data_IF_721550044678
#
_entry.id   IF_721550044678
#
_cell.length_a   1.000
_cell.length_b   1.000
_cell.length_c   1.000
_cell.angle_alpha   90.00
_cell.angle_beta   90.00
_cell.angle_gamma   90.00
#
_symmetry.space_group_name_H-M   'P 1'
#
loop_
_entity.id
_entity.type
_entity.pdbx_description
1 polymer ?
#
# COMPACT_ATOMS: atom_id res chain seq x y z
N UNK A 1 3.29 7.44 57.90
CA UNK A 1 3.63 7.65 56.79
C UNK A 1 3.84 6.41 55.72
N UNK A 2 2.86 5.95 55.35
CA UNK A 2 3.64 4.22 54.78
C UNK A 2 2.36 4.24 53.54
N UNK A 3 1.32 5.24 53.35
CA UNK A 3 0.40 4.16 52.47
C UNK A 3 0.31 5.36 50.76
N UNK A 4 1.99 6.35 50.83
CA UNK A 4 1.98 6.33 49.50
C UNK A 4 3.38 5.58 48.32
N UNK A 5 3.72 4.64 48.88
CA UNK A 5 4.91 3.95 48.49
C UNK A 5 4.01 2.45 47.92
N UNK A 6 3.08 2.41 48.70
CA UNK A 6 2.56 0.83 47.99
C UNK A 6 1.42 1.20 46.80
N UNK A 7 0.95 2.23 46.40
CA UNK A 7 0.63 2.91 45.43
C UNK A 7 0.77 3.06 44.23
N UNK A 8 2.30 3.32 44.24
CA UNK A 8 3.05 3.64 43.04
C UNK A 8 3.56 2.56 42.73
N UNK A 9 3.81 1.79 43.48
CA UNK A 9 4.39 0.55 43.37
C UNK A 9 3.15 -0.45 42.55
N UNK A 10 1.71 -0.05 43.04
CA UNK A 10 0.77 -1.08 42.07
C UNK A 10 0.70 -0.59 40.58
N UNK A 11 0.53 1.03 40.87
CA UNK A 11 0.57 1.35 39.08
C UNK A 11 1.61 1.24 38.13
N UNK A 12 2.78 1.20 38.74
CA UNK A 12 3.87 0.66 38.10
C UNK A 12 3.49 -0.93 37.47
N UNK A 13 3.44 -1.70 38.27
CA UNK A 13 2.78 -2.90 37.58
C UNK A 13 1.77 -2.93 36.83
N UNK A 14 0.73 -2.26 37.00
CA UNK A 14 -0.18 -1.93 35.61
C UNK A 14 0.05 -1.93 34.73
N UNK A 15 0.96 -0.56 34.46
CA UNK A 15 1.67 -0.08 33.54
C UNK A 15 2.54 -1.11 33.03
N UNK A 16 3.04 -1.76 33.53
CA UNK A 16 4.54 -2.89 32.96
C UNK A 16 3.57 -4.43 32.28
N UNK A 17 2.36 -4.51 32.79
CA UNK A 17 1.43 -5.93 32.51
C UNK A 17 0.56 -5.28 31.30
N UNK A 18 -0.12 -4.14 31.42
CA UNK A 18 -0.49 -3.55 30.33
C UNK A 18 0.56 -3.37 28.99
N UNK A 19 1.55 -2.94 29.21
CA UNK A 19 3.08 -3.07 28.17
C UNK A 19 3.13 -4.68 27.78
N UNK A 20 3.20 -5.56 28.72
CA UNK A 20 3.31 -6.95 28.14
C UNK A 20 1.97 -7.59 27.58
N UNK A 21 1.23 -7.23 27.63
CA UNK A 21 -0.25 -7.63 27.11
C UNK A 21 -0.34 -6.94 25.95
N UNK A 22 0.04 -5.71 26.02
CA UNK A 22 0.10 -5.08 24.53
C UNK A 22 1.04 -5.54 23.41
N UNK A 23 2.60 -5.92 24.45
CA UNK A 23 3.65 -6.51 23.22
C UNK A 23 3.33 -7.76 22.91
N UNK A 24 2.53 -9.00 23.72
CA UNK A 24 2.01 -9.74 23.64
C UNK A 24 1.15 -10.15 22.41
N UNK A 25 0.06 -9.06 22.06
CA UNK A 25 -1.12 -8.54 21.47
C UNK A 25 -0.60 -8.35 20.04
N UNK A 26 0.55 -7.37 20.22
CA UNK A 26 1.12 -7.15 18.39
C UNK A 26 2.00 -8.24 18.42
N UNK A 27 3.14 -9.05 18.67
CA UNK A 27 3.52 -10.28 18.48
C UNK A 27 2.82 -11.43 17.95
N UNK A 28 1.49 -11.85 18.59
CA UNK A 28 0.38 -12.07 18.07
C UNK A 28 -0.30 -11.86 16.69
N UNK A 29 0.10 -10.62 16.36
CA UNK A 29 -0.87 -9.43 15.15
C UNK A 29 0.66 -10.08 14.08
N UNK A 30 1.69 -10.07 14.34
CA UNK A 30 3.03 -10.52 13.24
C UNK A 30 2.78 -11.78 12.97
N UNK A 31 2.82 -12.99 13.42
CA UNK A 31 2.77 -13.90 13.50
C UNK A 31 1.50 -14.91 12.74
N UNK A 32 -0.10 -13.54 12.95
CA UNK A 32 -0.99 -14.31 12.87
C UNK A 32 -0.95 -13.89 11.06
N UNK A 33 -0.70 -12.69 11.06
CA UNK A 33 -0.63 -12.38 9.46
C UNK A 33 0.34 -13.10 8.75
N UNK A 34 1.76 -13.64 9.18
CA UNK A 34 2.55 -14.56 8.40
C UNK A 34 1.88 -16.00 8.05
N UNK A 35 0.95 -16.52 9.34
CA UNK A 35 0.59 -17.78 9.04
C UNK A 35 -0.32 -17.51 7.99
N UNK A 36 -1.30 -16.30 8.19
CA UNK A 36 -2.43 -16.69 7.46
C UNK A 36 -1.59 -16.46 5.98
N UNK A 37 -0.98 -15.59 5.56
CA UNK A 37 -0.12 -15.42 4.45
C UNK A 37 0.32 -16.76 3.82
N UNK A 38 1.02 -17.87 4.52
CA UNK A 38 1.11 -19.27 4.60
C UNK A 38 0.33 -19.63 4.32
N UNK A 39 -0.85 -20.12 4.51
CA UNK A 39 -2.39 -20.54 4.49
C UNK A 39 -2.93 -19.88 2.88
N UNK A 40 -2.39 -19.16 2.72
CA UNK A 40 -3.06 -18.15 1.47
C UNK A 40 -2.33 -19.46 -0.11
N UNK A 41 -0.64 -18.70 0.40
CA UNK A 41 0.17 -19.28 -0.63
C UNK A 41 0.21 -20.96 -0.58
N UNK A 42 -0.08 -21.64 0.23
CA UNK A 42 -0.18 -23.83 0.25
C UNK A 42 -1.39 -23.55 -0.27
N UNK A 43 -2.90 -22.61 0.17
CA UNK A 43 -4.23 -23.09 -0.30
C UNK A 43 -4.27 -22.90 -1.88
N UNK A 44 -3.49 -22.30 -2.55
CA UNK A 44 -3.21 -22.08 -3.97
C UNK A 44 -2.27 -22.73 -4.76
N UNK A 45 -1.93 -23.59 -4.06
CA UNK A 45 -0.83 -24.62 -4.65
C UNK A 45 0.75 -23.95 -5.35
N UNK A 46 0.82 -22.50 -4.65
CA UNK A 46 1.83 -21.39 -5.04
C UNK A 46 2.91 -21.77 -3.97
N UNK A 47 4.46 -21.43 -4.95
CA UNK A 47 5.87 -22.03 -4.02
C UNK A 47 6.20 -20.73 -3.19
N UNK A 48 5.72 -19.56 -3.30
CA UNK A 48 6.43 -18.70 -2.76
C UNK A 48 5.43 -16.88 -3.11
N UNK A 49 6.53 -15.91 -2.96
CA UNK A 49 5.85 -14.82 -2.77
C UNK A 49 6.35 -13.67 -3.62
N UNK A 50 6.10 -12.85 -4.56
CA UNK A 50 6.00 -11.75 -4.98
C UNK A 50 6.24 -10.42 -4.45
N UNK A 51 6.65 -9.51 -4.31
CA UNK A 51 6.64 -8.19 -3.95
C UNK A 51 7.01 -7.05 -3.78
N UNK A 52 6.20 -5.74 -4.88
CA UNK A 52 6.48 -4.67 -5.16
C UNK A 52 7.47 -3.69 -4.16
N UNK A 53 8.60 -4.07 -4.51
CA UNK A 53 9.51 -3.05 -3.89
C UNK A 53 9.34 -1.29 -4.09
N UNK A 54 8.32 -0.58 -3.30
CA UNK A 54 8.53 0.73 -3.57
C UNK A 54 9.52 2.05 -2.38
N UNK A 55 10.36 1.07 -2.05
CA UNK A 55 11.03 1.87 -0.74
C UNK A 55 9.78 2.81 0.22
N UNK A 56 8.47 2.34 0.13
CA UNK A 56 7.96 2.93 1.15
C UNK A 56 7.51 2.05 2.50
N UNK A 57 6.74 2.31 3.72
CA UNK A 57 6.45 1.82 4.60
C UNK A 57 5.83 0.39 4.57
N UNK A 58 4.32 0.77 3.68
CA UNK A 58 3.91 -0.50 3.59
C UNK A 58 4.50 -1.62 2.76
N UNK A 59 4.94 -1.59 1.76
CA UNK A 59 5.98 -2.59 0.89
C UNK A 59 7.10 -3.07 1.97
N UNK A 60 7.52 -2.43 3.11
CA UNK A 60 8.60 -3.19 4.02
C UNK A 60 8.13 -3.92 4.36
N UNK A 61 6.82 -3.51 5.06
CA UNK A 61 6.23 -4.04 6.10
C UNK A 61 5.76 -5.63 5.06
N UNK A 62 5.15 -5.48 4.32
CA UNK A 62 4.29 -6.92 3.74
C UNK A 62 5.72 -7.90 3.07
N UNK A 63 6.94 -7.12 2.54
CA UNK A 63 8.03 -7.95 2.21
C UNK A 63 8.75 -8.50 3.62
N UNK A 64 8.60 -8.12 4.24
CA UNK A 64 9.29 -8.86 5.79
C UNK A 64 8.24 -9.75 6.11
N UNK A 65 6.56 -9.49 6.19
CA UNK A 65 5.74 -10.32 6.65
C UNK A 65 5.71 -11.74 6.06
N UNK A 66 6.26 -11.71 4.46
CA UNK A 66 6.22 -12.43 3.52
C UNK A 66 7.49 -13.41 3.11
N UNK A 67 8.51 -12.95 4.50
CA UNK A 67 9.73 -13.80 4.51
C UNK A 67 9.83 -14.66 5.82
N UNK A 68 8.53 -14.06 6.45
CA UNK A 68 8.47 -14.83 7.80
C UNK A 68 7.56 -15.84 7.31
N UNK A 69 6.63 -15.97 6.81
CA UNK A 69 5.21 -16.34 6.23
C UNK A 69 6.19 -17.76 5.34
N UNK A 70 7.00 -17.50 3.94
CA UNK A 70 7.76 -18.58 3.51
C UNK A 70 9.30 -18.11 3.06
N UNK A 71 10.01 -18.46 4.41
CA UNK A 71 11.21 -18.72 4.40
C UNK A 71 11.89 -19.19 2.53
N UNK A 72 12.81 -18.06 2.15
CA UNK A 72 13.77 -18.73 0.94
C UNK A 72 13.17 -18.67 -0.58
N UNK A 73 11.61 -18.61 0.13
CA UNK A 73 10.52 -18.06 -1.25
C UNK A 73 9.94 -17.15 -1.16
N UNK A 74 10.48 -16.05 -1.58
CA UNK A 74 10.23 -14.34 -1.28
C UNK A 74 11.03 -13.91 -2.90
N UNK A 75 10.20 -12.97 -3.41
CA UNK A 75 10.99 -12.34 -4.37
C UNK A 75 10.64 -10.68 -4.37
N UNK A 76 11.84 -9.71 -3.73
CA UNK A 76 11.21 -8.36 -4.00
C UNK A 76 11.50 -7.94 -5.58
N UNK A 77 10.76 -7.08 -5.77
CA UNK A 77 10.69 -6.24 -7.45
C UNK A 77 11.17 -4.97 -6.90
N UNK A 78 12.11 -4.19 -7.54
CA UNK A 78 12.22 -2.42 -8.07
C UNK A 78 12.10 -2.33 -8.93
N UNK A 79 11.19 -1.73 -9.17
CA UNK A 79 10.39 -1.59 -10.68
C UNK A 79 10.34 0.05 -10.83
N UNK A 80 11.23 0.69 -10.94
CA UNK A 80 11.32 2.11 -11.41
C UNK A 80 11.05 2.19 -12.79
N UNK A 81 10.07 3.48 -12.75
CA UNK A 81 9.48 4.15 -13.85
C UNK A 81 9.23 5.37 -13.81
N UNK A 82 10.05 6.15 -14.12
CA UNK A 82 10.27 7.39 -14.05
C UNK A 82 10.13 7.90 -12.89
N UNK A 83 10.87 7.11 -11.37
CA UNK A 83 10.93 6.91 -10.45
C UNK A 83 11.98 8.48 -9.95
N UNK A 84 11.87 8.37 -8.38
CA UNK A 84 12.52 9.02 -7.40
C UNK A 84 14.13 8.04 -7.31
N UNK A 85 15.19 8.28 -7.45
CA UNK A 85 16.07 7.47 -7.05
C UNK A 85 16.01 7.33 -5.27
N UNK A 86 15.71 8.27 -4.83
CA UNK A 86 15.30 7.97 -3.16
C UNK A 86 14.39 6.85 -2.89
N UNK A 87 13.17 6.60 -3.76
CA UNK A 87 12.63 5.27 -3.56
C UNK A 87 13.54 3.80 -3.72
N UNK A 88 14.13 4.17 -4.82
CA UNK A 88 15.06 3.22 -5.07
C UNK A 88 15.77 2.55 -3.73
N UNK A 89 16.73 3.91 -3.48
CA UNK A 89 17.67 3.91 -2.57
C UNK A 89 16.88 3.01 -1.34
N UNK A 90 16.15 3.51 -1.03
CA UNK A 90 15.05 3.19 0.31
C UNK A 90 14.70 1.62 0.19
N UNK A 91 14.51 1.04 -0.94
CA UNK A 91 14.32 -0.20 -1.34
C UNK A 91 15.09 -1.42 -1.07
N UNK A 92 16.71 -0.29 -1.77
CA UNK A 92 17.49 -1.58 -1.41
C UNK A 92 18.41 -1.40 -0.52
N UNK A 93 18.04 -0.54 0.75
CA UNK A 93 18.06 -0.25 2.15
C UNK A 93 17.39 -1.77 2.89
N UNK A 94 15.60 -1.34 2.40
CA UNK A 94 15.12 -2.82 3.22
C UNK A 94 16.10 -4.04 2.61
N UNK A 95 16.09 -4.47 1.33
CA UNK A 95 16.47 -5.52 0.43
C UNK A 95 17.96 -5.60 1.18
N UNK A 96 18.93 -4.98 1.60
CA UNK A 96 20.10 -5.13 2.25
C UNK A 96 20.24 -5.67 3.85
N UNK A 97 19.36 -5.16 4.36
CA UNK A 97 19.15 -5.11 5.55
C UNK A 97 18.47 -6.57 6.61
N UNK A 98 17.26 -7.36 5.81
CA UNK A 98 16.41 -8.35 5.51
C UNK A 98 17.18 -9.35 4.91
N UNK A 99 17.89 -9.00 3.57
CA UNK A 99 18.86 -9.82 3.42
C UNK A 99 17.82 -10.84 2.01
N UNK A 100 17.05 -9.94 2.13
CA UNK A 100 16.18 -10.02 0.97
C UNK A 100 16.32 -10.44 -0.72
N UNK A 101 16.15 -11.53 -1.50
CA UNK A 101 16.71 -11.39 -2.83
C UNK A 101 15.85 -10.53 -3.57
N UNK A 102 16.55 -9.41 -4.15
CA UNK A 102 15.55 -8.83 -5.22
C UNK A 102 16.17 -8.93 -6.76
N UNK A 103 14.55 -8.43 -7.67
CA UNK A 103 15.64 -8.01 -9.10
C UNK A 103 15.21 -6.61 -9.09
N UNK A 104 15.55 -5.66 -10.23
CA UNK A 104 15.50 -4.43 -10.40
C UNK A 104 15.57 -5.19 -12.14
N UNK A 105 14.52 -3.95 -12.35
CA UNK A 105 13.67 -4.11 -13.79
C UNK A 105 13.38 -2.73 -14.15
N UNK A 106 13.72 -1.79 -14.80
CA UNK A 106 13.39 -0.64 -15.13
C UNK A 106 12.46 -0.49 -16.28
N UNK A 107 11.70 0.02 -15.87
CA UNK A 107 9.97 0.11 -16.64
C UNK A 107 9.96 1.36 -17.52
N UNK A 108 10.40 2.19 -17.46
CA UNK A 108 10.54 3.61 -18.28
C UNK A 108 10.57 3.22 -19.43
N UNK A 109 11.34 2.38 -20.12
CA UNK A 109 11.05 2.78 -21.47
C UNK A 109 9.79 2.16 -22.03
N UNK A 110 9.30 1.41 -21.32
CA UNK A 110 8.02 0.38 -21.48
C UNK A 110 7.07 1.68 -21.44
N UNK A 111 6.97 2.41 -20.66
CA UNK A 111 6.12 3.59 -20.11
C UNK A 111 6.08 4.64 -21.14
N UNK A 112 7.51 4.66 -22.14
CA UNK A 112 7.81 5.93 -22.52
C UNK A 112 6.98 4.89 -24.41
N UNK A 113 6.87 3.94 -24.49
CA UNK A 113 6.66 3.14 -25.92
C UNK A 113 5.27 3.37 -25.70
N UNK A 114 4.51 2.83 -24.66
CA UNK A 114 3.42 2.74 -24.59
C UNK A 114 2.17 4.19 -24.93
N UNK A 115 2.76 4.82 -23.86
CA UNK A 115 2.47 6.28 -23.80
C UNK A 115 2.65 7.57 -25.44
N UNK A 116 3.71 6.95 -25.75
CA UNK A 116 3.93 7.04 -27.51
C UNK A 116 3.10 6.81 -28.83
N UNK A 117 2.89 5.08 -28.06
CA UNK A 117 2.09 4.40 -29.30
C UNK A 117 0.35 5.44 -29.02
N UNK A 118 0.03 5.58 -27.38
CA UNK A 118 -1.42 5.53 -27.45
C UNK A 118 -2.01 7.30 -27.64
N UNK A 119 -0.92 8.20 -27.17
CA UNK A 119 -0.84 9.69 -27.50
C UNK A 119 -1.69 10.23 -29.35
N UNK A 120 -1.36 9.59 -30.13
CA UNK A 120 -2.30 10.05 -31.39
C UNK A 120 -3.36 10.02 -31.45
N UNK A 121 -4.08 8.88 -30.37
CA UNK A 121 -4.97 8.20 -30.81
C UNK A 121 -6.07 9.59 -29.99
N UNK A 122 -4.97 9.88 -28.45
CA UNK A 122 -5.64 10.83 -27.20
C UNK A 122 -6.03 12.17 -28.57
N UNK A 123 -5.18 12.26 -29.29
CA UNK A 123 -5.20 13.91 -30.04
C UNK A 123 -6.32 13.66 -30.42
N UNK A 124 -6.57 13.02 -31.39
CA UNK A 124 -7.55 12.99 -32.21
C UNK A 124 -8.89 13.05 -31.66
N UNK A 125 -9.03 12.25 -30.47
CA UNK A 125 -10.27 12.06 -29.87
C UNK A 125 -10.65 13.35 -29.53
N UNK A 126 -9.42 14.26 -28.72
CA UNK A 126 -9.66 16.29 -28.12
C UNK A 126 -9.91 16.89 -30.01
N UNK A 127 -9.70 16.74 -30.82
CA UNK A 127 -9.68 17.84 -31.89
C UNK A 127 -11.35 17.59 -32.24
N UNK A 128 -12.19 16.37 -32.04
CA UNK A 128 -13.59 16.31 -32.31
C UNK A 128 -14.14 16.90 -31.22
N UNK A 129 -13.79 16.95 -29.99
CA UNK A 129 -14.49 17.23 -29.07
C UNK A 129 -14.07 19.24 -28.73
N UNK A 130 -14.19 19.52 -29.87
CA UNK A 130 -14.29 21.35 -29.73
C UNK A 130 -15.08 22.12 -28.81
N UNK A 131 -15.89 21.76 -27.85
CA UNK A 131 -16.48 22.24 -27.17
C UNK A 131 -16.46 22.08 -25.64
N UNK A 132 -14.75 21.23 -25.45
CA UNK A 132 -14.96 21.09 -23.85
C UNK A 132 -13.67 21.69 -23.49
N UNK A 133 -14.16 22.35 -22.44
CA UNK A 133 -12.64 23.07 -22.08
C UNK A 133 -11.16 22.61 -21.67
N UNK A 134 -10.10 23.12 -22.20
CA UNK A 134 -8.46 22.52 -21.98
C UNK A 134 -8.86 21.81 -20.75
N UNK A 135 -8.34 20.91 -20.87
CA UNK A 135 -8.10 19.60 -19.71
C UNK A 135 -6.75 20.31 -18.39
N UNK A 136 -7.50 20.79 -18.02
CA UNK A 136 -6.03 20.67 -16.64
C UNK A 136 -4.88 19.61 -16.64
N UNK A 137 -3.78 20.54 -16.96
CA UNK A 137 -2.67 19.33 -17.02
C UNK A 137 -2.77 18.28 -15.70
N UNK A 138 -3.20 19.06 -15.03
CA UNK A 138 -3.21 17.90 -13.17
C UNK A 138 -3.90 16.91 -13.34
N UNK A 139 -5.22 17.10 -14.36
CA UNK A 139 -6.16 15.35 -14.60
C UNK A 139 -5.34 14.98 -16.06
N UNK A 140 -4.58 15.24 -16.34
CA UNK A 140 -3.89 14.42 -17.49
C UNK A 140 -2.62 13.52 -16.61
N UNK A 141 -2.02 14.13 -15.86
CA UNK A 141 -1.26 13.69 -14.73
C UNK A 141 -1.38 11.87 -14.10
N UNK A 142 -2.38 11.92 -13.49
CA UNK A 142 -3.45 10.94 -12.84
C UNK A 142 -3.56 9.34 -14.20
N UNK A 143 -4.23 9.91 -15.19
CA UNK A 143 -3.91 8.55 -16.23
C UNK A 143 -2.74 8.14 -16.76
N UNK A 144 -1.78 8.89 -16.67
CA UNK A 144 0.07 9.01 -16.64
C UNK A 144 0.25 7.88 -15.94
N UNK A 145 0.21 8.59 -14.43
CA UNK A 145 0.24 7.94 -13.04
C UNK A 145 -0.01 6.12 -12.77
N UNK A 146 -1.48 5.97 -13.49
CA UNK A 146 -2.18 5.26 -13.66
C UNK A 146 -1.51 4.11 -14.82
N UNK A 147 -0.73 4.41 -15.80
CA UNK A 147 -0.09 3.43 -16.45
C UNK A 147 1.03 2.65 -15.66
N UNK A 148 1.94 3.69 -15.16
CA UNK A 148 2.97 3.11 -14.30
C UNK A 148 2.63 2.18 -13.22
N UNK A 149 1.38 2.03 -12.25
CA UNK A 149 1.02 1.38 -11.44
C UNK A 149 0.52 0.14 -12.16
N UNK A 150 0.01 0.23 -13.41
CA UNK A 150 -0.40 -1.40 -14.20
C UNK A 150 0.58 -1.75 -14.75
N UNK A 151 1.99 -1.10 -15.78
CA UNK A 151 2.76 -2.17 -16.00
C UNK A 151 3.85 -2.22 -14.54
N UNK A 152 3.77 -1.95 -13.32
CA UNK A 152 4.64 -2.73 -12.20
C UNK A 152 3.66 -3.84 -12.56
N UNK A 153 2.54 -3.78 -11.98
CA UNK A 153 1.75 -5.11 -12.33
C UNK A 153 2.00 -5.90 -12.91
N UNK A 154 1.85 -5.75 -14.12
CA UNK A 154 2.01 -6.92 -15.38
C UNK A 154 3.79 -7.15 -15.17
N UNK A 155 4.38 -6.25 -14.40
CA UNK A 155 6.13 -7.38 -14.56
C UNK A 155 5.73 -7.93 -12.92
N UNK A 156 5.43 -7.33 -12.26
CA UNK A 156 4.82 -8.30 -10.92
C UNK A 156 4.31 -9.94 -11.20
N UNK A 157 2.98 -9.64 -12.12
CA UNK A 157 2.44 -10.95 -12.53
C UNK A 157 3.03 -12.43 -13.43
N UNK A 158 3.88 -11.30 -14.44
CA UNK A 158 5.14 -11.73 -15.25
C UNK A 158 5.71 -12.83 -14.74
N UNK A 159 6.41 -12.26 -13.45
CA UNK A 159 7.25 -13.26 -12.97
C UNK A 159 7.08 -13.79 -11.69
N UNK A 160 5.77 -13.70 -11.09
CA UNK A 160 4.68 -14.85 -10.36
C UNK A 160 4.17 -15.69 -10.45
N UNK A 161 3.77 -16.08 -12.09
CA UNK A 161 2.77 -16.84 -12.76
C UNK A 161 4.59 -17.56 -12.91
N UNK A 162 5.70 -16.93 -13.90
CA UNK A 162 6.66 -18.08 -14.16
C UNK A 162 7.28 -18.99 -13.27
N UNK A 163 7.37 -17.99 -11.66
CA UNK A 163 7.87 -18.71 -10.51
C UNK A 163 6.64 -19.60 -9.87
N UNK A 164 5.36 -19.51 -10.19
CA UNK A 164 4.76 -20.57 -9.67
C UNK A 164 4.20 -19.36 -8.17
N UNK A 165 4.40 -18.14 -7.99
CA UNK A 165 4.03 -17.49 -7.24
C UNK A 165 3.07 -16.46 -6.50
N UNK A 166 2.52 -16.27 -5.68
CA UNK A 166 1.31 -15.27 -5.90
C UNK A 166 2.15 -13.64 -5.40
N UNK A 167 1.42 -12.87 -6.09
CA UNK A 167 1.78 -11.42 -5.67
C UNK A 167 0.96 -10.25 -4.38
N UNK A 168 2.04 -10.73 -3.60
CA UNK A 168 1.42 -9.96 -2.35
C UNK A 168 1.47 -8.42 -2.25
N UNK A 169 0.23 -7.77 -1.94
CA UNK A 169 0.00 -6.13 -2.38
C UNK A 169 0.12 -5.52 -1.41
N UNK A 170 0.30 -4.28 -1.34
CA UNK A 170 0.46 -3.32 -0.28
C UNK A 170 -0.62 -2.63 0.47
N UNK A 171 -1.31 -2.32 -0.15
CA UNK A 171 -2.19 -1.61 0.14
C UNK A 171 -3.08 -2.11 1.33
N UNK A 172 -3.22 -1.15 2.23
CA UNK A 172 -4.10 -1.20 3.27
C UNK A 172 -5.43 -0.32 3.91
N UNK A 173 -5.76 -0.64 4.99
CA UNK A 173 -7.09 -0.22 4.91
C UNK A 173 -7.60 1.04 5.07
N UNK A 174 -6.93 2.10 5.17
CA UNK A 174 -7.21 3.69 5.08
C UNK A 174 -7.17 3.96 3.39
N UNK A 175 -5.99 3.19 2.41
CA UNK A 175 -6.29 3.32 1.00
C UNK A 175 -7.05 2.90 0.51
N UNK A 176 -7.83 1.53 0.61
CA UNK A 176 -8.42 0.84 0.53
C UNK A 176 -10.04 1.27 -0.11
N UNK A 177 -10.27 2.14 2.04
CA UNK A 177 -11.60 2.24 1.85
C UNK A 177 -12.09 3.73 1.03
N UNK A 178 -11.10 4.57 0.80
CA UNK A 178 -11.18 5.75 0.09
C UNK A 178 -10.60 5.73 -1.47
N UNK A 179 -10.38 3.95 -1.66
CA UNK A 179 -10.14 4.02 -3.23
C UNK A 179 -9.07 4.89 -3.53
N UNK A 180 -8.01 4.93 -2.53
CA UNK A 180 -6.47 5.39 -3.06
C UNK A 180 -5.78 4.29 -3.52
N UNK A 181 -5.98 4.11 -4.89
CA UNK A 181 -4.93 3.18 -5.53
C UNK A 181 -5.36 2.59 -6.66
N UNK A 182 -4.92 2.28 -7.79
CA UNK A 182 -5.51 2.11 -8.87
C UNK A 182 -5.84 0.82 -9.75
N UNK A 183 -7.26 0.85 -9.80
CA UNK A 183 -7.50 -0.42 -10.51
C UNK A 183 -7.31 -1.15 -11.30
N UNK A 184 -6.89 -2.15 -11.11
CA UNK A 184 -5.71 -3.27 -12.06
C UNK A 184 -4.51 -2.60 -12.26
N UNK A 185 -3.96 -1.57 -11.11
CA UNK A 185 -2.52 -1.51 -10.67
C UNK A 185 -2.31 -1.90 -9.59
N UNK A 186 -1.91 -1.44 -9.00
CA UNK A 186 -1.78 -2.10 -7.34
C UNK A 186 -2.52 -2.21 -6.74
N UNK A 187 -3.65 -2.07 -7.34
CA UNK A 187 -4.99 -2.59 -6.43
C UNK A 187 -5.04 -4.36 -6.84
N UNK A 188 -4.49 -4.59 -8.07
CA UNK A 188 -4.32 -5.77 -9.07
C UNK A 188 -3.34 -6.87 -8.63
N UNK A 189 -3.94 -7.32 -6.95
CA UNK A 189 -2.84 -8.44 -6.44
C UNK A 189 -3.54 -9.89 -5.86
N UNK A 190 -2.93 -10.98 -5.29
CA UNK A 190 -3.33 -12.02 -4.99
C UNK A 190 -3.80 -11.91 -3.49
N UNK A 191 -2.67 -11.11 -2.20
CA UNK A 191 -3.15 -11.18 -1.34
C UNK A 191 -2.69 -9.69 -0.69
N UNK A 192 -3.85 -9.45 -0.40
CA UNK A 192 -3.80 -8.22 0.85
C UNK A 192 -3.48 -7.97 2.59
N UNK A 193 -1.89 -8.45 2.82
CA UNK A 193 -2.23 -8.70 3.99
C UNK A 193 -1.99 -7.31 5.44
N UNK A 194 -2.60 -6.44 4.46
CA UNK A 194 -2.34 -5.03 5.32
C UNK A 194 -3.88 -4.71 5.36
N UNK A 195 -4.91 -4.88 4.32
CA UNK A 195 -5.74 -4.56 3.97
C UNK A 195 -7.27 -4.25 5.09
N UNK A 196 -6.80 -4.84 6.30
CA UNK A 196 -7.69 -4.83 7.71
C UNK A 196 -6.93 -3.60 8.90
N UNK A 197 -5.46 -3.14 8.56
CA UNK A 197 -4.79 -2.30 9.15
C UNK A 197 -4.73 -0.86 8.64
N UNK A 198 -5.15 0.16 9.54
CA UNK A 198 -5.01 1.45 9.34
C UNK A 198 -3.71 1.97 9.44
N UNK A 199 -3.39 3.24 8.74
CA UNK A 199 -1.71 3.30 8.67
C UNK A 199 -0.72 3.41 9.97
N UNK A 200 -1.31 3.89 11.01
CA UNK A 200 -0.63 3.91 12.29
C UNK A 200 -0.26 3.15 12.50
N UNK A 201 -1.36 1.38 12.34
CA UNK A 201 -1.12 -0.18 12.78
C UNK A 201 -0.23 -0.13 11.81
N UNK A 202 -0.23 0.16 10.91
CA UNK A 202 0.78 -0.47 9.59
C UNK A 202 2.48 0.44 10.48
N UNK A 203 2.44 1.06 10.72
CA UNK A 203 3.33 1.81 11.08
C UNK A 203 4.07 1.64 12.63
N UNK A 204 3.22 1.16 13.28
CA UNK A 204 3.37 -0.09 15.18
C UNK A 204 4.11 -1.35 14.32
N UNK A 205 3.47 -2.24 13.20
CA UNK A 205 3.77 -3.11 12.57
C UNK A 205 5.53 -3.25 12.02
N UNK A 206 5.63 -1.99 11.61
CA UNK A 206 6.64 -1.51 11.37
C UNK A 206 7.97 -1.66 12.17
N UNK A 207 7.53 -0.72 12.75
CA UNK A 207 8.51 -0.64 14.72
C UNK A 207 8.59 -2.31 14.90
N UNK A 208 7.52 -3.08 14.99
CA UNK A 208 7.82 -4.30 15.37
C UNK A 208 8.50 -5.34 14.66
N UNK A 209 8.79 -5.13 13.47
CA UNK A 209 9.10 -5.54 12.62
C UNK A 209 10.64 -5.68 12.39
N UNK A 210 10.98 -4.40 12.94
CA UNK A 210 12.10 -3.63 12.93
C UNK A 210 12.28 -3.29 11.44
N UNK A 211 12.10 -3.11 10.71
CA UNK A 211 11.93 -2.14 9.73
C UNK A 211 12.92 -0.39 9.82
N UNK A 212 13.99 0.00 9.00
CA UNK A 212 15.08 0.55 9.35
C UNK A 212 14.71 1.97 9.51
N UNK A 213 14.73 2.73 10.06
CA UNK A 213 14.35 4.17 10.72
C UNK A 213 14.19 5.24 9.62
N UNK A 214 14.92 5.27 8.74
CA UNK A 214 14.88 6.12 7.29
C UNK A 214 13.45 5.43 6.83
N UNK A 215 13.13 4.41 6.63
CA UNK A 215 11.76 4.43 5.94
C UNK A 215 10.98 4.51 6.53
N UNK A 216 11.38 4.38 7.82
CA UNK A 216 9.84 4.76 8.93
C UNK A 216 9.32 6.41 8.95
N UNK A 217 10.47 7.08 8.67
CA UNK A 217 10.50 8.78 8.89
C UNK A 217 9.80 9.18 7.40
N UNK A 218 9.50 8.23 6.10
CA UNK A 218 9.36 8.71 5.22
C UNK A 218 8.24 8.85 5.25
N UNK A 219 7.89 10.69 4.43
CA UNK A 219 6.62 10.53 4.29
C UNK A 219 5.43 9.64 3.03
N UNK A 220 4.06 9.27 3.31
CA UNK A 220 3.58 8.66 2.52
C UNK A 220 3.49 9.30 1.72
N UNK A 221 3.71 8.21 0.11
CA UNK A 221 3.38 8.82 -1.41
C UNK A 221 3.27 7.54 -1.79
N UNK A 222 2.30 7.47 -3.15
CA UNK A 222 2.38 6.69 -3.84
C UNK A 222 3.31 6.58 -5.14
N UNK A 223 4.38 7.70 -5.10
CA UNK A 223 5.90 7.38 -5.35
C UNK A 223 5.49 7.75 -7.25
N UNK A 224 4.32 8.02 -7.70
CA UNK A 224 4.35 8.02 -9.32
C UNK A 224 4.95 9.32 -9.40
N UNK A 225 4.68 10.36 -9.23
CA UNK A 225 5.57 11.66 -9.63
C UNK A 225 6.33 12.12 -8.59
N UNK A 226 7.41 13.53 -8.44
CA UNK A 226 8.15 13.72 -7.93
C UNK A 226 7.25 14.99 -7.04
N UNK A 227 7.65 14.88 -5.89
CA UNK A 227 6.89 16.06 -4.74
C UNK A 227 5.22 15.51 -4.48
N UNK A 228 5.12 14.02 -4.67
CA UNK A 228 3.69 13.39 -4.28
C UNK A 228 3.53 13.40 -2.48
N UNK A 229 2.61 13.47 -2.26
CA UNK A 229 1.62 13.12 -0.93
C UNK A 229 0.35 12.57 -0.71
N UNK A 230 0.43 11.81 -0.45
CA UNK A 230 -0.74 11.08 -0.33
C UNK A 230 -1.77 12.02 0.16
N UNK A 231 -1.60 12.54 1.45
CA UNK A 231 -2.66 13.59 2.54
C UNK A 231 -2.61 15.44 1.66
N UNK A 232 -1.97 15.95 0.58
CA UNK A 232 -2.35 16.46 -0.33
C UNK A 232 -3.45 16.21 -0.93
N UNK A 233 -2.96 15.12 -1.89
CA UNK A 233 -3.82 14.22 -2.67
C UNK A 233 -5.58 13.88 -2.41
N UNK A 234 -5.75 13.46 -0.97
CA UNK A 234 -6.78 13.32 -0.17
C UNK A 234 -7.22 14.48 0.09
N UNK A 235 -6.26 15.12 0.80
CA UNK A 235 -6.90 16.57 1.38
C UNK A 235 -7.27 16.70 2.48
N UNK A 236 -6.94 15.58 3.20
CA UNK A 236 -6.86 15.48 4.69
C UNK A 236 -5.57 14.95 5.26
N UNK A 237 -5.53 14.61 6.49
CA UNK A 237 -4.52 13.70 7.31
C UNK A 237 -5.07 12.43 6.88
N UNK A 238 -4.17 11.51 7.41
CA UNK A 238 -4.62 10.15 7.77
C UNK A 238 -4.90 10.37 9.02
N UNK A 239 -4.84 10.94 9.88
CA UNK A 239 -5.42 10.77 11.27
C UNK A 239 -6.57 11.03 11.51
N UNK A 240 -7.29 11.82 10.56
CA UNK A 240 -8.37 12.07 10.70
C UNK A 240 -9.30 11.29 9.90
N UNK A 241 -8.60 10.51 8.89
CA UNK A 241 -9.00 9.37 8.18
C UNK A 241 -9.44 7.99 9.28
N UNK A 242 -8.39 7.78 10.10
CA UNK A 242 -8.08 6.99 10.57
C UNK A 242 -9.55 7.65 11.94
N UNK A 243 -9.77 8.22 12.36
CA UNK A 243 -11.13 8.69 13.09
C UNK A 243 -12.05 8.24 12.49
N UNK A 244 -12.54 9.19 11.82
CA UNK A 244 -13.51 8.40 11.07
C UNK A 244 -13.77 6.66 10.50
N UNK A 245 -12.86 6.09 10.17
CA UNK A 245 -12.56 4.27 9.99
C UNK A 245 -13.15 3.75 11.33
N UNK A 246 -12.66 4.53 12.46
CA UNK A 246 -13.04 4.10 14.10
C UNK A 246 -14.03 5.01 14.78
N UNK A 247 -14.68 5.70 14.53
CA UNK A 247 -15.73 6.60 15.47
C UNK A 247 -16.60 7.22 14.41
N UNK A 248 -16.27 7.02 13.19
CA UNK A 248 -17.81 7.29 12.17
C UNK A 248 -17.46 8.88 12.03
N UNK A 249 -18.44 9.02 11.11
CA UNK A 249 -18.67 10.41 10.49
C UNK A 249 -18.42 11.48 11.45
N UNK A 250 -18.98 11.85 12.91
CA UNK A 250 -19.38 12.45 14.05
C UNK A 250 -17.74 12.30 14.89
N UNK A 251 -16.47 11.72 14.41
CA UNK A 251 -15.08 11.65 14.80
C UNK A 251 -14.44 12.78 14.19
N UNK A 252 -15.08 13.37 13.27
CA UNK A 252 -13.96 14.02 12.52
C UNK A 252 -14.99 15.64 11.75
N UNK A 253 -14.28 16.50 11.36
CA UNK A 253 -15.14 17.67 11.18
C UNK A 253 -15.81 17.63 10.02
N UNK A 254 -16.97 18.25 10.07
CA UNK A 254 -17.89 17.52 8.69
C UNK A 254 -17.41 17.84 7.31
N UNK A 255 -16.68 18.61 6.52
CA UNK A 255 -16.09 18.53 5.60
C UNK A 255 -15.12 17.38 5.57
N UNK A 256 -14.54 17.04 6.49
CA UNK A 256 -13.51 15.37 6.07
C UNK A 256 -14.57 14.62 6.09
N UNK A 257 -15.54 14.24 6.67
CA UNK A 257 -16.71 13.81 6.37
C UNK A 257 -16.91 13.14 5.64
N UNK A 258 -17.96 14.68 4.92
CA UNK A 258 -18.32 14.49 3.40
C UNK A 258 -17.85 14.41 2.43
N UNK A 259 -16.13 14.53 2.45
CA UNK A 259 -15.10 14.05 1.61
C UNK A 259 -14.89 12.68 1.56
N UNK A 260 -14.49 12.34 2.36
CA UNK A 260 -14.00 10.77 2.73
C UNK A 260 -15.48 10.40 2.04
N UNK A 261 -17.14 10.08 2.22
CA UNK A 261 -17.76 9.62 2.13
C UNK A 261 -18.15 10.31 -0.21
N UNK A 262 -17.74 10.60 -0.08
CA UNK A 262 -17.36 11.10 -1.63
C UNK A 262 -16.84 10.54 -2.07
N UNK A 263 -15.40 10.13 -1.86
CA UNK A 263 -14.08 9.21 -2.28
C UNK A 263 -14.41 7.89 -2.11
N UNK A 264 -15.03 7.62 -1.20
CA UNK A 264 -15.83 5.80 -0.95
C UNK A 264 -16.47 5.69 -1.96
N UNK A 265 -17.63 6.55 -2.01
CA UNK A 265 -18.87 6.46 -3.33
C UNK A 265 -18.11 6.51 -4.98
N UNK A 266 -17.16 7.42 -5.05
CA UNK A 266 -16.62 8.04 -6.56
C UNK A 266 -15.54 6.35 -6.39
N UNK A 267 -15.37 5.85 -5.76
CA UNK A 267 -14.13 4.29 -6.08
C UNK A 267 -14.62 2.98 -5.62
N UNK A 268 -16.45 3.06 -5.31
CA UNK A 268 -16.87 1.81 -5.19
C UNK A 268 -16.39 0.39 -6.45
N UNK A 269 -16.57 0.81 -7.51
CA UNK A 269 -16.25 0.22 -8.72
C UNK A 269 -14.38 -0.26 -8.25
N UNK A 270 -14.03 0.01 -8.18
CA UNK A 270 -12.10 -0.45 -7.73
C UNK A 270 -12.67 -1.80 -6.73
N UNK A 271 -13.55 -1.81 -5.89
CA UNK A 271 -13.41 -2.59 -5.00
C UNK A 271 -14.01 -4.00 -5.12
N UNK A 272 -15.00 -4.12 -6.51
CA UNK A 272 -15.18 -5.13 -6.63
C UNK A 272 -15.10 -6.17 -7.78
N UNK A 273 -15.57 -6.82 -8.32
CA UNK A 273 -15.77 -7.26 -9.90
C UNK A 273 -16.65 -6.57 -10.01
N UNK A 274 -16.51 -6.34 -11.93
CA UNK A 274 -17.18 -5.80 -12.92
C UNK A 274 -18.47 -6.24 -12.77
N UNK A 275 -19.60 -5.47 -12.54
CA UNK A 275 -20.98 -5.83 -12.26
C UNK A 275 -21.14 -6.43 -13.31
N UNK A 276 -21.95 -7.94 -13.29
CA UNK A 276 -22.75 -8.71 -14.64
C UNK A 276 -24.51 -8.26 -14.25
N UNK A 277 -24.65 -7.96 -15.49
CA UNK A 277 -26.03 -8.03 -15.58
C UNK A 277 -27.46 -9.08 -15.02
N UNK A 278 -28.23 -8.81 -14.18
CA UNK A 278 -28.73 -9.46 -13.37
C UNK A 278 -30.26 -9.74 -13.94
N UNK A 279 -30.39 -10.29 -15.65
CA UNK A 279 -31.60 -10.72 -16.02
C UNK A 279 -31.39 -11.51 -16.16
N UNK A 280 -32.38 -12.93 -16.83
CA UNK A 280 -32.34 -14.30 -17.47
C UNK A 280 -32.83 -14.17 -18.91
#
# INVERSE_FOLDING_TARGET
>A
MTCSAEADCQKSGLVARAAVAAYNGRMASTERLARWMRERVHAAGARGLVVGLSGGLDSAVVARLAQLATPGAVLGLILPCHSDLEDERAALLFANHFSLRTIRSDLSAAYDALVSAAQPAIDQTRDQASSRPPIDPLVCRVPLANIKARLRMTALYFLANSLGYLVAGTGNKSELVIGYFTKWGDGGVDLLPLGRLVKSQVRALAQELRVPQPILDRTPSAGLWSGQRDEDEMGFPYADLERYLTEGPMGVAPAVALKVERLVRASEHKRGMPPIPDFD
#
